data_IF_420054525895
#
_entry.id   IF_420054525895
#
_cell.length_a   1.000
_cell.length_b   1.000
_cell.length_c   1.000
_cell.angle_alpha   90.00
_cell.angle_beta   90.00
_cell.angle_gamma   90.00
#
_symmetry.space_group_name_H-M   'P 1'
#
loop_
_entity.id
_entity.type
_entity.pdbx_description
1 polymer ?
#
# COMPACT_ATOMS: atom_id res chain seq x y z
N UNK A 1 15.71 15.02 6.48
CA UNK A 1 14.61 14.38 5.40
C UNK A 1 13.18 14.48 6.24
N UNK A 2 12.63 14.50 7.81
CA UNK A 2 11.16 15.04 7.93
C UNK A 2 11.27 16.28 7.44
N UNK A 3 11.69 17.27 7.96
CA UNK A 3 12.25 18.80 7.43
C UNK A 3 11.49 19.01 5.94
N UNK A 4 12.48 18.35 5.23
CA UNK A 4 12.32 18.79 3.89
C UNK A 4 11.01 18.28 3.39
N UNK A 5 10.38 16.75 3.77
CA UNK A 5 9.03 16.22 3.43
C UNK A 5 7.76 17.30 3.94
N UNK A 6 8.07 17.80 4.97
CA UNK A 6 7.56 18.53 5.44
C UNK A 6 6.90 20.15 4.79
N UNK A 7 8.11 20.20 4.47
CA UNK A 7 8.13 21.82 3.89
C UNK A 7 7.79 21.83 2.94
N UNK A 8 8.03 20.88 1.64
CA UNK A 8 7.28 20.49 0.62
C UNK A 8 5.46 20.48 0.39
N UNK A 9 5.34 19.56 1.43
CA UNK A 9 4.17 19.50 1.45
C UNK A 9 3.09 21.14 1.62
N UNK A 10 3.69 21.79 2.72
CA UNK A 10 3.50 22.73 2.88
C UNK A 10 3.68 24.09 2.17
N UNK A 11 4.24 23.82 1.61
CA UNK A 11 4.31 24.56 0.22
C UNK A 11 3.75 24.73 -1.09
N UNK A 12 3.55 23.69 -1.32
CA UNK A 12 2.41 22.79 -2.26
C UNK A 12 1.09 23.58 -2.14
N UNK A 13 0.78 23.02 -0.54
CA UNK A 13 -0.38 23.45 -0.53
C UNK A 13 -0.86 24.99 -0.53
N UNK A 14 0.06 25.88 0.06
CA UNK A 14 0.16 26.97 -0.35
C UNK A 14 0.07 27.75 -1.05
N UNK A 15 0.67 26.89 -2.66
CA UNK A 15 0.87 27.55 -4.02
C UNK A 15 -0.69 27.32 -4.04
N UNK A 16 -0.95 26.24 -4.26
CA UNK A 16 -2.03 25.91 -4.92
C UNK A 16 -3.69 26.49 -4.62
N UNK A 17 -3.30 26.48 -3.19
CA UNK A 17 -4.18 27.03 -2.25
C UNK A 17 -5.64 25.85 -1.72
N UNK A 18 -4.74 24.56 -2.04
CA UNK A 18 -5.78 23.40 -1.67
C UNK A 18 -5.03 22.01 -0.87
N UNK A 19 -5.95 21.98 0.06
CA UNK A 19 -5.64 20.67 1.13
C UNK A 19 -5.50 19.49 0.37
N UNK A 20 -4.25 18.81 -0.03
CA UNK A 20 -3.73 17.67 -0.65
C UNK A 20 -3.83 17.12 0.56
N UNK A 21 -4.03 15.44 -0.27
CA UNK A 21 -3.49 14.80 0.94
C UNK A 21 -1.74 14.21 1.26
N UNK A 22 -1.12 13.96 2.05
CA UNK A 22 0.19 14.51 2.32
C UNK A 22 1.20 13.14 1.68
N UNK A 23 0.11 12.40 1.32
CA UNK A 23 0.70 10.88 0.74
C UNK A 23 0.82 11.03 -1.04
N UNK A 24 0.09 11.56 -1.52
CA UNK A 24 -0.49 12.21 -2.98
C UNK A 24 0.61 13.09 -3.39
N UNK A 25 1.09 13.98 -2.56
CA UNK A 25 1.91 14.59 -2.73
C UNK A 25 3.47 14.39 -2.71
N UNK A 26 3.81 13.27 -1.44
CA UNK A 26 5.27 12.82 -1.30
C UNK A 26 5.50 11.64 -2.28
N UNK A 27 4.18 10.86 -3.20
CA UNK A 27 4.55 9.84 -3.83
C UNK A 27 5.09 10.20 -4.82
N UNK A 28 5.29 11.55 -5.31
CA UNK A 28 5.82 12.03 -6.79
C UNK A 28 7.23 12.91 -6.04
N UNK A 29 8.10 12.70 -5.03
CA UNK A 29 9.02 13.32 -4.86
C UNK A 29 10.17 12.21 -4.93
N UNK A 30 11.34 12.95 -5.84
CA UNK A 30 12.56 12.20 -5.59
C UNK A 30 13.40 13.33 -5.27
N UNK A 31 14.10 12.98 -4.34
CA UNK A 31 15.28 14.44 -4.47
C UNK A 31 16.30 13.90 -3.19
N UNK A 32 17.49 14.48 -3.98
CA UNK A 32 18.87 14.34 -3.07
C UNK A 32 18.97 15.95 -2.16
N UNK A 33 19.18 15.63 -1.09
CA UNK A 33 19.56 16.47 0.18
C UNK A 33 20.80 16.67 0.79
N UNK A 34 21.93 18.02 0.13
CA UNK A 34 23.01 18.35 1.14
C UNK A 34 22.53 19.44 2.02
N UNK A 35 23.29 19.73 2.76
CA UNK A 35 23.32 20.37 3.79
C UNK A 35 24.28 20.33 4.71
N UNK A 36 24.99 22.20 4.47
CA UNK A 36 26.42 22.06 4.97
C UNK A 36 25.66 22.52 6.59
N UNK A 37 26.34 21.90 7.90
CA UNK A 37 25.95 22.10 9.32
C UNK A 37 27.73 22.36 9.83
N UNK A 38 27.56 23.42 10.73
CA UNK A 38 28.94 23.61 11.36
C UNK A 38 28.86 23.18 12.59
N UNK A 39 30.01 22.37 13.12
CA UNK A 39 30.36 21.59 14.14
C UNK A 39 29.27 20.21 13.87
N UNK A 40 28.83 19.44 12.92
CA UNK A 40 27.95 18.55 13.30
C UNK A 40 28.29 17.59 14.24
N UNK A 41 27.20 17.31 15.18
CA UNK A 41 27.27 16.21 16.13
C UNK A 41 25.78 14.91 15.46
N UNK A 42 26.53 13.63 15.59
CA UNK A 42 25.85 12.92 15.08
C UNK A 42 25.35 11.75 16.28
N UNK A 43 24.22 10.82 16.08
CA UNK A 43 23.37 10.21 17.49
C UNK A 43 24.52 9.33 17.60
N UNK A 44 25.51 8.83 16.22
CA UNK A 44 26.10 7.38 16.45
C UNK A 44 27.13 7.01 15.56
N UNK A 45 28.19 6.62 15.88
CA UNK A 45 29.49 6.50 15.37
C UNK A 45 29.55 6.09 13.46
N UNK A 46 28.03 5.96 13.05
CA UNK A 46 27.97 5.33 11.55
C UNK A 46 27.29 6.63 10.88
N UNK A 47 27.32 8.16 11.57
CA UNK A 47 26.90 8.85 10.95
C UNK A 47 25.31 8.88 10.31
N UNK A 48 24.43 8.03 10.80
CA UNK A 48 23.42 7.99 10.04
C UNK A 48 22.54 8.81 9.89
N UNK A 49 22.09 9.58 11.16
CA UNK A 49 21.60 10.44 11.83
C UNK A 49 22.14 11.65 12.48
N UNK A 50 21.62 12.77 12.01
CA UNK A 50 22.27 13.88 12.45
C UNK A 50 21.43 14.28 13.66
N UNK A 51 22.39 14.53 14.82
CA UNK A 51 22.21 14.95 16.23
C UNK A 51 21.57 16.34 16.58
N UNK A 52 22.82 17.20 16.00
CA UNK A 52 22.89 18.50 15.83
C UNK A 52 21.28 19.23 15.11
N UNK A 53 20.60 20.35 16.65
CA UNK A 53 19.48 20.65 16.10
C UNK A 53 19.73 21.83 15.51
N UNK A 54 20.67 22.59 15.59
CA UNK A 54 20.93 23.71 15.01
C UNK A 54 21.87 23.55 13.75
N UNK A 55 21.60 24.92 13.06
CA UNK A 55 23.25 24.66 11.81
C UNK A 55 24.44 25.46 11.98
N UNK A 56 24.27 25.99 13.09
CA UNK A 56 25.55 27.18 13.72
C UNK A 56 25.28 27.00 15.25
N UNK A 57 26.15 27.29 16.19
CA UNK A 57 25.88 27.18 17.49
C UNK A 57 24.86 28.29 18.00
N UNK A 58 25.09 29.07 17.35
CA UNK A 58 24.22 31.03 17.67
C UNK A 58 23.19 30.59 16.39
N UNK A 59 23.06 29.78 15.77
CA UNK A 59 22.34 29.88 14.43
C UNK A 59 20.74 29.24 14.66
N UNK A 60 19.71 29.01 13.92
CA UNK A 60 18.57 28.67 13.78
C UNK A 60 18.76 26.93 13.71
N UNK A 61 17.24 26.78 13.78
CA UNK A 61 17.20 25.19 13.80
C UNK A 61 17.62 24.81 12.46
N UNK A 62 18.11 23.20 12.34
CA UNK A 62 17.73 22.46 11.13
C UNK A 62 16.94 22.87 10.38
N UNK A 63 15.88 22.05 11.04
CA UNK A 63 14.64 22.37 10.63
C UNK A 63 13.62 23.73 9.64
N UNK A 64 14.13 24.65 10.83
CA UNK A 64 13.84 25.48 10.34
C UNK A 64 14.34 26.57 9.09
N UNK A 65 15.35 26.00 8.83
CA UNK A 65 16.53 26.62 7.67
C UNK A 65 15.96 25.91 6.45
N UNK A 66 15.93 24.54 6.96
CA UNK A 66 15.42 23.70 5.83
C UNK A 66 13.68 24.23 5.49
N UNK A 67 13.06 24.48 6.12
CA UNK A 67 11.44 25.31 6.17
C UNK A 67 11.77 26.19 4.92
N UNK A 68 12.37 27.41 5.88
CA UNK A 68 12.30 28.51 5.00
C UNK A 68 13.19 28.65 3.52
N UNK A 69 14.22 27.93 3.61
CA UNK A 69 14.63 27.49 2.12
C UNK A 69 14.22 26.72 1.30
N UNK A 70 13.50 25.73 1.45
CA UNK A 70 12.54 24.66 0.68
C UNK A 70 11.13 25.76 0.48
N UNK A 71 10.27 26.65 1.56
CA UNK A 71 9.26 27.54 0.85
C UNK A 71 9.84 28.72 -0.14
N UNK A 72 10.87 29.21 0.06
CA UNK A 72 10.86 29.99 -0.83
C UNK A 72 11.87 30.07 -1.96
N UNK A 73 12.60 28.84 -1.99
CA UNK A 73 12.93 28.54 -3.12
C UNK A 73 12.11 27.73 -4.12
N UNK A 74 11.03 26.83 -3.66
CA UNK A 74 10.17 25.83 -4.09
C UNK A 74 8.86 26.60 -4.88
N UNK A 75 8.36 27.48 -3.98
CA UNK A 75 7.43 28.86 -4.24
C UNK A 75 7.68 29.43 -5.33
N UNK A 76 9.38 30.20 -5.25
CA UNK A 76 9.85 31.02 -6.25
C UNK A 76 10.01 29.88 -7.81
N UNK A 77 9.94 29.03 -7.71
CA UNK A 77 10.70 28.02 -8.78
C UNK A 77 9.60 28.11 -9.60
N UNK A 78 8.28 27.44 -8.78
CA UNK A 78 6.84 26.84 -9.88
C UNK A 78 6.14 28.12 -9.79
N UNK A 79 6.57 28.90 -9.65
CA UNK A 79 6.04 30.66 -9.97
C UNK A 79 6.64 31.26 -11.79
N UNK A 80 7.81 30.52 -12.07
CA UNK A 80 8.92 30.87 -12.81
C UNK A 80 8.53 29.43 -13.66
N UNK A 81 8.08 28.61 -13.49
CA UNK A 81 7.93 27.30 -13.94
C UNK A 81 6.84 27.08 -14.36
N UNK A 82 6.03 27.97 -14.81
CA UNK A 82 4.13 26.95 -15.16
C UNK A 82 4.05 25.80 -15.27
N UNK A 83 4.92 25.37 -16.58
CA UNK A 83 4.70 24.13 -16.66
C UNK A 83 4.87 22.48 -15.87
N UNK A 84 6.08 23.40 -15.20
CA UNK A 84 6.55 22.07 -14.07
C UNK A 84 5.53 22.16 -12.91
N UNK A 85 4.83 23.42 -12.69
CA UNK A 85 3.50 23.19 -11.59
C UNK A 85 2.15 22.59 -12.03
N UNK A 86 2.21 22.34 -13.66
CA UNK A 86 0.75 22.16 -14.11
C UNK A 86 1.47 20.46 -13.93
N UNK A 87 2.68 19.91 -14.09
CA UNK A 87 2.60 18.69 -14.65
C UNK A 87 2.58 18.03 -13.03
N UNK A 88 2.97 18.41 -12.23
CA UNK A 88 3.22 18.42 -10.43
C UNK A 88 1.39 18.14 -10.27
N UNK A 89 0.79 19.51 -10.48
CA UNK A 89 -0.71 19.09 -10.48
C UNK A 89 -0.69 18.15 -10.85
N UNK A 90 -0.98 18.14 -11.77
CA UNK A 90 -1.61 16.56 -12.34
C UNK A 90 -1.13 15.19 -12.20
N UNK A 91 0.25 15.24 -11.62
CA UNK A 91 1.05 14.46 -10.95
C UNK A 91 -0.04 14.14 -9.52
N UNK A 92 0.51 14.93 -8.83
CA UNK A 92 -1.11 14.60 -7.25
C UNK A 92 -2.23 14.59 -7.48
N UNK A 93 -3.10 15.00 -8.90
CA UNK A 93 -4.46 14.26 -8.84
C UNK A 93 -4.65 13.00 -9.06
N UNK A 94 -3.59 12.39 -10.20
CA UNK A 94 -3.61 10.96 -10.62
C UNK A 94 -3.00 10.06 -8.90
N UNK A 95 -2.15 10.50 -8.29
CA UNK A 95 -1.93 9.69 -7.06
C UNK A 95 -3.07 9.84 -5.82
N UNK A 96 -3.94 10.92 -6.12
CA UNK A 96 -5.17 11.04 -5.31
C UNK A 96 -6.34 10.07 -5.99
N UNK A 97 -6.44 9.90 -7.09
CA UNK A 97 -7.30 9.17 -8.07
C UNK A 97 -6.92 7.67 -7.78
N UNK A 98 -5.27 7.14 -7.92
CA UNK A 98 -4.95 6.05 -7.45
C UNK A 98 -5.42 5.18 -5.84
N UNK A 99 -5.52 6.24 -5.69
CA UNK A 99 -5.67 6.04 -3.91
C UNK A 99 -7.02 5.72 -3.64
N UNK A 100 -7.59 6.17 -3.81
CA UNK A 100 -8.98 6.27 -3.85
C UNK A 100 -9.54 5.40 -4.36
N UNK A 101 -9.33 5.09 -5.66
CA UNK A 101 -9.24 3.90 -6.24
C UNK A 101 -8.93 2.42 -5.51
N UNK A 102 -7.73 2.25 -5.02
CA UNK A 102 -7.22 1.16 -4.30
C UNK A 102 -8.18 1.17 -2.66
N UNK A 103 -8.33 2.55 -2.56
CA UNK A 103 -9.07 2.23 -0.87
C UNK A 103 -10.47 1.56 -1.20
N UNK A 104 -11.12 2.32 -2.47
CA UNK A 104 -12.71 1.73 -2.66
C UNK A 104 -12.20 0.35 -3.31
N UNK A 105 -11.13 -0.58 -3.51
CA UNK A 105 -11.13 -1.75 -4.21
C UNK A 105 -10.99 -2.56 -2.98
N UNK A 106 -10.21 -2.01 -2.02
CA UNK A 106 -10.09 -2.65 -0.48
C UNK A 106 -11.12 -2.82 0.16
N UNK A 107 -12.18 -1.95 -0.03
CA UNK A 107 -13.16 -1.97 1.13
C UNK A 107 -14.43 -2.99 0.49
N UNK A 108 -14.29 -3.08 -1.10
CA UNK A 108 -15.48 -3.75 -1.77
C UNK A 108 -14.70 -5.14 -1.25
N UNK A 109 -13.68 -5.74 -1.58
CA UNK A 109 -12.90 -6.64 -1.34
C UNK A 109 -13.54 -7.19 0.23
N UNK A 110 -12.79 -6.22 1.12
CA UNK A 110 -13.63 -6.81 2.58
C UNK A 110 -14.80 -7.13 2.72
N UNK A 111 -15.88 -6.42 2.27
CA UNK A 111 -17.21 -6.31 2.27
C UNK A 111 -17.66 -7.92 1.83
N UNK A 112 -17.13 -7.94 0.40
CA UNK A 112 -17.45 -9.42 -0.22
C UNK A 112 -16.54 -10.41 0.95
N UNK A 113 -15.68 -10.28 1.30
CA UNK A 113 -15.20 -11.40 1.79
C UNK A 113 -15.61 -11.63 3.52
N UNK A 114 -16.31 -10.76 4.10
CA UNK A 114 -17.25 -11.17 4.70
C UNK A 114 -18.73 -11.38 4.38
N UNK A 115 -19.04 -11.55 3.75
CA UNK A 115 -20.26 -12.12 2.49
C UNK A 115 -19.94 -13.54 2.48
N UNK A 116 -19.14 -14.09 1.96
CA UNK A 116 -18.09 -15.54 1.41
C UNK A 116 -18.32 -15.91 2.84
N UNK A 117 -17.63 -15.36 3.75
CA UNK A 117 -17.39 -16.01 4.92
C UNK A 117 -18.00 -17.02 5.72
N UNK A 118 -19.39 -16.41 5.49
CA UNK A 118 -20.90 -16.80 6.20
C UNK A 118 -21.56 -18.32 5.03
N UNK A 119 -20.89 -18.55 3.99
CA UNK A 119 -21.50 -19.34 2.84
C UNK A 119 -20.62 -19.58 1.66
N UNK A 120 -19.48 -19.90 2.21
CA UNK A 120 -18.70 -21.22 1.09
C UNK A 120 -18.81 -22.04 0.76
N UNK A 121 -20.23 -22.55 0.02
CA UNK A 121 -20.27 -23.63 -0.20
C UNK A 121 -19.11 -24.85 -1.13
N UNK A 122 -18.01 -23.62 -1.74
CA UNK A 122 -17.01 -24.57 -2.60
C UNK A 122 -15.88 -24.78 -1.96
N UNK A 123 -15.93 -24.40 -0.53
CA UNK A 123 -14.62 -24.63 0.72
C UNK A 123 -15.18 -26.07 1.33
N UNK A 124 -14.36 -27.02 1.14
CA UNK A 124 -14.61 -28.13 2.51
C UNK A 124 -13.15 -28.49 3.27
N UNK A 125 -13.59 -26.31 3.94
CA UNK A 125 -12.41 -26.85 4.94
C UNK A 125 -11.69 -27.91 5.85
N UNK A 126 -10.57 -27.63 6.27
CA UNK A 126 -9.81 -28.36 7.10
C UNK A 126 -9.98 -27.90 9.21
N UNK A 127 -9.74 -28.41 10.10
CA UNK A 127 -9.76 -28.02 11.44
C UNK A 127 -8.67 -27.02 11.56
N UNK A 128 -7.07 -27.60 10.59
CA UNK A 128 -6.24 -26.76 11.34
C UNK A 128 -6.10 -25.82 10.26
N UNK A 129 -5.64 -24.44 10.48
CA UNK A 129 -5.53 -23.35 9.50
C UNK A 129 -3.97 -22.90 9.83
N UNK A 130 -3.89 -22.46 8.77
CA UNK A 130 -1.85 -21.97 8.42
C UNK A 130 -1.88 -20.60 9.32
N UNK A 131 -2.99 -19.85 9.55
CA UNK A 131 -2.72 -18.49 11.20
C UNK A 131 -3.17 -18.98 12.47
N UNK A 132 -3.43 -20.26 12.65
CA UNK A 132 -3.37 -20.52 13.82
C UNK A 132 -1.96 -21.64 14.81
N UNK A 133 -1.92 -21.51 15.91
CA UNK A 133 -1.14 -21.88 16.78
C UNK A 133 -1.06 -23.52 16.50
N UNK A 134 -1.22 -24.43 15.97
CA UNK A 134 -1.11 -25.52 15.95
C UNK A 134 -0.10 -26.12 14.86
N UNK A 135 0.82 -27.45 16.40
CA UNK A 135 1.67 -27.43 15.42
C UNK A 135 1.60 -28.64 14.30
N UNK A 136 1.19 -28.74 12.99
CA UNK A 136 0.54 -29.01 11.92
C UNK A 136 0.09 -27.66 10.71
N UNK A 137 0.40 -26.60 11.86
CA UNK A 137 -0.11 -25.26 10.64
C UNK A 137 0.55 -25.40 9.22
N UNK A 138 1.54 -25.86 9.56
CA UNK A 138 2.54 -26.02 8.01
C UNK A 138 2.37 -27.15 7.02
N UNK A 139 1.46 -27.84 7.27
CA UNK A 139 1.25 -29.54 6.63
C UNK A 139 -0.02 -28.79 6.03
N UNK A 140 -0.83 -27.61 6.30
CA UNK A 140 -1.67 -27.17 5.72
C UNK A 140 -2.19 -27.31 4.24
N UNK A 141 -3.05 -27.98 3.19
CA UNK A 141 -2.46 -27.85 2.09
C UNK A 141 -4.38 -27.59 1.78
N UNK A 142 -4.49 -26.75 0.71
CA UNK A 142 -5.87 -26.73 -0.16
C UNK A 142 -5.59 -27.23 -1.59
N UNK A 143 -6.72 -28.38 -1.86
CA UNK A 143 -6.81 -28.82 -2.97
C UNK A 143 -7.62 -27.79 -4.09
N UNK A 144 -7.17 -27.43 -5.16
CA UNK A 144 -8.06 -26.74 -6.05
C UNK A 144 -8.59 -27.98 -7.19
N UNK A 145 -9.52 -28.00 -7.46
CA UNK A 145 -10.42 -28.69 -8.68
C UNK A 145 -11.41 -28.68 -9.41
N UNK A 146 -11.06 -28.81 -10.24
CA UNK A 146 -11.91 -28.32 -11.59
C UNK A 146 -13.35 -29.44 -11.65
N UNK A 147 -14.46 -28.68 -10.82
CA UNK A 147 -15.81 -29.03 -10.57
C UNK A 147 -15.91 -30.45 -9.42
N UNK A 148 -17.04 -30.25 -9.34
CA UNK A 148 -17.55 -31.11 -7.99
C UNK A 148 -17.25 -32.50 -7.70
N UNK A 149 -17.59 -32.98 -8.61
CA UNK A 149 -16.88 -34.15 -9.22
C UNK A 149 -15.36 -35.22 -8.88
N UNK A 150 -14.44 -33.71 -8.86
CA UNK A 150 -13.12 -34.35 -8.84
C UNK A 150 -13.06 -33.46 -7.12
N UNK A 151 -14.05 -32.52 -6.74
CA UNK A 151 -13.79 -32.42 -5.19
C UNK A 151 -14.42 -33.37 -4.15
N UNK A 152 -15.19 -34.27 -5.21
CA UNK A 152 -16.12 -35.24 -4.18
C UNK A 152 -15.45 -36.37 -3.45
N UNK A 153 -14.41 -36.66 -4.80
CA UNK A 153 -13.41 -37.96 -4.91
C UNK A 153 -12.47 -37.34 -3.54
N UNK A 154 -11.30 -36.65 -3.95
CA UNK A 154 -10.64 -36.06 -3.00
C UNK A 154 -11.69 -35.73 -1.47
N UNK A 155 -12.55 -34.96 -1.30
CA UNK A 155 -13.50 -34.99 -0.28
C UNK A 155 -13.47 -35.83 1.02
N UNK A 156 -13.19 -37.19 0.27
CA UNK A 156 -13.34 -38.61 1.03
C UNK A 156 -12.39 -39.18 1.21
N UNK A 157 -11.25 -38.49 0.98
CA UNK A 157 -9.74 -39.25 1.16
C UNK A 157 -8.69 -38.46 1.82
N UNK A 158 -9.29 -37.45 1.54
CA UNK A 158 -8.60 -36.41 2.26
C UNK A 158 -8.58 -36.40 4.07
N UNK A 159 -7.15 -36.22 4.39
CA UNK A 159 -7.16 -35.72 6.13
C UNK A 159 -7.83 -34.73 6.52
N UNK A 160 -8.88 -34.50 7.09
CA UNK A 160 -9.81 -33.83 7.51
C UNK A 160 -8.61 -32.31 8.31
N UNK A 161 -7.85 -32.99 8.99
CA UNK A 161 -7.23 -32.35 9.84
C UNK A 161 -6.86 -30.89 9.27
N UNK A 162 -5.27 -31.66 8.03
CA UNK A 162 -4.89 -30.16 7.48
C UNK A 162 -5.25 -30.49 5.66
N UNK A 163 -6.03 -31.00 5.80
CA UNK A 163 -6.40 -31.08 3.60
C UNK A 163 -8.03 -30.35 3.63
N UNK A 164 -7.82 -29.03 3.14
CA UNK A 164 -9.01 -28.56 2.45
C UNK A 164 -8.82 -28.92 1.20
N UNK A 165 -10.35 -28.62 0.35
CA UNK A 165 -10.59 -28.55 -1.19
C UNK A 165 -11.15 -27.56 -1.34
N UNK A 166 -11.09 -27.35 -2.63
CA UNK A 166 -11.81 -25.93 -3.31
C UNK A 166 -12.21 -26.24 -4.41
N UNK A 167 -13.69 -25.98 -4.70
CA UNK A 167 -14.12 -26.46 -6.35
C UNK A 167 -14.28 -25.08 -7.22
N UNK A 168 -13.72 -25.09 -8.24
CA UNK A 168 -13.97 -23.93 -8.94
C UNK A 168 -15.25 -24.41 -10.21
N UNK A 169 -15.22 -23.50 -10.61
CA UNK A 169 -17.46 -23.57 -11.41
C UNK A 169 -16.19 -23.36 -12.94
N UNK A 170 -15.87 -24.79 -13.61
CA UNK A 170 -15.24 -24.54 -14.78
C UNK A 170 -14.09 -23.58 -14.93
N UNK A 171 -13.67 -23.18 -16.31
CA UNK A 171 -12.62 -22.29 -16.14
C UNK A 171 -12.56 -21.24 -15.23
N UNK A 172 -11.57 -20.13 -14.56
CA UNK A 172 -11.30 -19.41 -14.20
C UNK A 172 -11.49 -18.10 -14.83
N UNK A 173 -11.45 -16.92 -14.40
CA UNK A 173 -11.97 -15.53 -15.88
C UNK A 173 -10.15 -15.76 -16.00
N UNK A 174 -10.03 -15.21 -17.50
CA UNK A 174 -9.08 -14.70 -17.38
C UNK A 174 -9.02 -12.78 -17.18
N UNK A 175 -8.14 -13.04 -16.14
CA UNK A 175 -7.41 -11.79 -15.90
C UNK A 175 -6.88 -10.73 -16.50
N UNK A 176 -6.05 -11.58 -18.08
CA UNK A 176 -5.09 -10.91 -18.63
C UNK A 176 -6.37 -9.17 -19.15
N UNK A 177 -5.25 -8.07 -19.54
CA UNK A 177 -5.90 -7.11 -19.92
C UNK A 177 -7.34 -6.59 -18.92
N UNK A 178 -7.87 -7.16 -17.95
CA UNK A 178 -8.87 -6.76 -17.53
C UNK A 178 -8.19 -5.62 -16.10
N UNK A 179 -9.31 -4.79 -15.60
CA UNK A 179 -9.26 -3.68 -14.88
C UNK A 179 -9.19 -4.30 -13.47
N UNK A 180 -8.34 -3.77 -12.46
CA UNK A 180 -8.65 -4.54 -11.12
C UNK A 180 -10.15 -4.71 -10.81
N UNK A 181 -11.18 -3.54 -10.90
CA UNK A 181 -12.18 -3.80 -10.62
C UNK A 181 -12.58 -4.78 -10.99
N UNK A 182 -12.96 -5.34 -12.51
CA UNK A 182 -13.26 -6.31 -12.68
C UNK A 182 -13.34 -7.78 -12.29
N UNK A 183 -11.78 -7.93 -11.48
CA UNK A 183 -11.51 -8.97 -11.16
C UNK A 183 -11.97 -9.06 -9.50
N UNK A 184 -11.85 -7.94 -8.76
CA UNK A 184 -12.30 -8.30 -7.86
C UNK A 184 -14.09 -8.41 -7.44
N UNK A 185 -14.58 -7.81 -8.23
CA UNK A 185 -15.83 -8.21 -8.67
C UNK A 185 -16.35 -9.96 -9.34
N UNK A 186 -15.17 -10.29 -9.63
CA UNK A 186 -15.30 -12.00 -9.91
C UNK A 186 -16.07 -12.78 -8.61
N UNK A 187 -17.03 -13.23 -8.58
CA UNK A 187 -17.14 -13.93 -7.16
C UNK A 187 -16.53 -15.16 -7.03
N UNK A 188 -15.98 -15.70 -8.34
CA UNK A 188 -15.34 -17.11 -7.64
C UNK A 188 -13.71 -16.97 -6.88
N UNK A 189 -12.96 -15.47 -7.14
CA UNK A 189 -11.70 -15.09 -7.11
C UNK A 189 -12.30 -14.95 -5.30
N UNK A 190 -13.47 -14.38 -5.43
CA UNK A 190 -13.61 -13.63 -4.02
C UNK A 190 -13.60 -15.37 -2.53
N UNK A 191 -14.53 -16.15 -3.47
CA UNK A 191 -14.29 -17.27 -2.54
C UNK A 191 -13.64 -18.02 -2.83
N UNK A 192 -12.18 -18.17 -3.58
CA UNK A 192 -10.73 -18.48 -3.20
C UNK A 192 -9.91 -17.61 -2.35
N UNK A 193 -10.35 -16.90 -2.49
CA UNK A 193 -9.65 -14.94 -1.75
C UNK A 193 -9.42 -15.60 -0.04
N UNK A 194 -10.91 -15.71 0.30
CA UNK A 194 -11.31 -16.33 1.72
C UNK A 194 -11.29 -17.83 1.82
N UNK A 195 -11.13 -18.68 1.09
CA UNK A 195 -10.12 -20.22 0.91
C UNK A 195 -9.01 -19.94 1.82
N UNK A 196 -8.24 -19.36 1.00
CA UNK A 196 -6.59 -18.96 1.00
C UNK A 196 -6.40 -18.05 2.43
N UNK A 197 -7.38 -17.80 3.11
CA UNK A 197 -7.66 -16.62 4.24
C UNK A 197 -6.63 -15.36 4.12
N UNK A 198 -6.42 -14.94 2.80
CA UNK A 198 -5.87 -13.85 2.34
C UNK A 198 -6.70 -12.69 2.08
#
# INVERSE_FOLDING_TARGET
QAAFREAVVKTVREFYKKEFDVNDIRASIIAAIAIRVQEPVFESQTKTKLGSEKIAPEGQSVRGFVNDFVKKELDDYLHKHADVADALLKRIIQSERERKDIAGIKKLANDRAKKASLHNKKLRDCKVHFNSNHEKRYDTTLFITEGDSASGSITKSRDVDCQAVFSLKGKPLNCYELTKKVVYENEEFNLLQHALNI
#
